data_IF_064482910034
#
_entry.id   IF_064482910034
#
_cell.length_a   1.000
_cell.length_b   1.000
_cell.length_c   1.000
_cell.angle_alpha   90.00
_cell.angle_beta   90.00
_cell.angle_gamma   90.00
#
_symmetry.space_group_name_H-M   'P 1'
#
loop_
_entity.id
_entity.type
_entity.pdbx_description
1 polymer ?
#
# COMPACT_ATOMS: atom_id res chain seq x y z
N UNK A 1 10.02 -13.05 3.98
CA UNK A 1 9.94 -11.71 3.76
C UNK A 1 8.45 -11.52 3.60
N UNK A 2 8.43 -10.58 4.91
CA UNK A 2 6.68 -9.90 5.23
C UNK A 2 6.68 -8.43 4.34
N UNK A 3 5.47 -8.57 3.88
CA UNK A 3 5.18 -7.33 2.61
C UNK A 3 3.85 -7.20 4.01
N UNK A 4 3.16 -5.72 4.40
CA UNK A 4 2.39 -5.30 4.74
C UNK A 4 1.79 -4.74 4.18
N UNK A 5 0.38 -4.41 3.61
CA UNK A 5 0.03 -3.89 2.54
C UNK A 5 -1.47 -3.23 3.09
N UNK A 6 -1.28 -1.72 2.69
CA UNK A 6 -2.31 -0.98 3.42
C UNK A 6 -3.38 -0.41 2.27
N UNK A 7 -4.47 -0.97 2.00
CA UNK A 7 -5.02 -0.84 1.18
C UNK A 7 -6.54 -0.33 1.30
N UNK A 8 -7.40 0.66 0.61
CA UNK A 8 -9.13 0.66 1.17
C UNK A 8 -9.52 -0.52 -0.01
N UNK A 9 -9.09 -1.28 -0.05
CA UNK A 9 -9.60 -2.67 -1.08
C UNK A 9 -9.14 -3.97 -0.55
N UNK A 10 -8.96 -4.17 0.92
CA UNK A 10 -7.87 -5.44 1.31
C UNK A 10 -8.48 -6.91 0.86
N UNK A 11 -9.68 -6.72 0.39
CA UNK A 11 -10.54 -7.93 -0.01
C UNK A 11 -9.60 -8.42 -1.08
N UNK A 12 -9.55 -7.38 -2.47
CA UNK A 12 -8.99 -7.55 -3.58
C UNK A 12 -7.51 -7.87 -4.04
N UNK A 13 -6.34 -7.22 -2.54
CA UNK A 13 -5.70 -7.70 -2.71
C UNK A 13 -5.40 -8.84 -1.98
N UNK A 14 -5.60 -9.52 -0.61
CA UNK A 14 -6.12 -10.92 -0.61
C UNK A 14 -6.13 -11.91 -1.53
N UNK A 15 -6.98 -11.40 -2.18
CA UNK A 15 -7.20 -12.80 -3.49
C UNK A 15 -6.31 -12.71 -4.20
N UNK A 16 -5.45 -11.67 -4.49
CA UNK A 16 -4.49 -11.44 -5.43
C UNK A 16 -3.49 -12.45 -4.98
N UNK A 17 -3.41 -12.44 -3.43
CA UNK A 17 -2.36 -12.49 -2.77
C UNK A 17 -2.40 -14.53 -2.83
N UNK A 18 -3.09 -15.25 -2.94
CA UNK A 18 -3.48 -16.37 -3.16
C UNK A 18 -3.19 -16.67 -4.92
N UNK A 19 -3.00 -16.14 -5.55
CA UNK A 19 -2.78 -16.18 -7.04
C UNK A 19 -1.24 -16.61 -7.79
N UNK A 20 -1.12 -17.40 -8.49
CA UNK A 20 -0.20 -17.68 -9.17
C UNK A 20 1.39 -17.79 -8.58
N UNK A 21 2.67 -16.73 -8.55
CA UNK A 21 3.61 -16.61 -7.85
C UNK A 21 3.34 -15.97 -6.73
N UNK A 22 2.63 -15.36 -6.03
CA UNK A 22 1.95 -14.72 -4.96
C UNK A 22 1.98 -15.86 -3.95
N UNK A 23 0.61 -16.39 -4.28
CA UNK A 23 0.04 -17.91 -3.76
C UNK A 23 1.18 -18.91 -3.71
N UNK A 24 1.97 -19.06 -4.64
CA UNK A 24 3.02 -19.74 -4.28
C UNK A 24 4.00 -19.67 -3.22
N UNK A 25 4.36 -18.35 -3.40
CA UNK A 25 5.40 -18.15 -2.13
C UNK A 25 5.09 -18.47 -0.71
N UNK A 26 4.01 -17.56 -0.43
CA UNK A 26 2.85 -17.82 0.41
C UNK A 26 2.82 -19.14 0.91
N UNK A 27 2.77 -20.48 0.03
CA UNK A 27 2.38 -21.29 0.47
C UNK A 27 3.70 -22.08 0.45
N UNK A 28 4.96 -21.92 0.52
CA UNK A 28 5.75 -21.92 0.53
C UNK A 28 6.49 -21.45 1.81
N UNK A 29 6.03 -20.59 2.34
CA UNK A 29 6.61 -19.28 3.86
C UNK A 29 7.67 -18.83 3.13
N UNK A 30 7.82 -18.16 1.52
CA UNK A 30 8.90 -17.36 1.34
C UNK A 30 8.24 -15.87 1.74
N UNK A 31 7.06 -15.89 1.40
CA UNK A 31 6.21 -14.66 1.31
C UNK A 31 5.40 -14.75 2.82
N UNK A 32 5.57 -13.43 3.88
CA UNK A 32 4.34 -13.62 4.85
C UNK A 32 3.69 -12.23 4.29
N UNK A 33 2.29 -12.32 3.58
CA UNK A 33 1.89 -11.07 3.04
C UNK A 33 0.49 -11.05 4.03
N UNK A 34 0.64 -9.59 4.19
CA UNK A 34 -0.53 -8.89 5.31
C UNK A 34 -1.37 -7.78 5.28
N UNK A 35 -2.47 -8.04 5.02
CA UNK A 35 -3.27 -7.08 4.21
C UNK A 35 -3.91 -6.51 5.03
N UNK A 36 -3.82 -4.89 5.39
CA UNK A 36 -4.69 -4.05 6.12
C UNK A 36 -5.74 -2.98 5.81
N UNK A 37 -6.61 -2.64 5.99
CA UNK A 37 -7.84 -1.99 5.54
C UNK A 37 -7.51 -0.46 6.31
N UNK A 38 -7.13 0.48 5.17
CA UNK A 38 -6.52 1.76 5.99
C UNK A 38 -8.11 2.57 6.54
N UNK A 39 -9.13 2.01 6.29
CA UNK A 39 -10.28 2.41 7.34
C UNK A 39 -9.94 2.37 8.87
N UNK A 40 -8.78 0.96 8.70
CA UNK A 40 -9.89 0.83 10.52
C UNK A 40 -8.93 1.53 11.38
N UNK A 41 -8.78 3.24 11.33
CA UNK A 41 -8.42 3.95 11.93
C UNK A 41 -9.20 5.33 11.59
N UNK A 42 -10.18 5.33 10.73
CA UNK A 42 -10.81 6.50 10.37
C UNK A 42 -12.33 6.44 11.32
N UNK A 43 -11.84 7.90 11.79
CA UNK A 43 -12.91 8.25 13.04
C UNK A 43 -14.44 8.69 12.65
N UNK A 44 -14.63 9.21 11.06
CA UNK A 44 -15.90 9.35 10.63
C UNK A 44 -16.76 8.33 10.35
N UNK A 45 -18.04 8.93 10.22
CA UNK A 45 -19.16 7.55 10.19
C UNK A 45 -18.85 7.00 8.44
N UNK A 46 -17.88 7.32 7.85
CA UNK A 46 -18.18 6.71 6.44
C UNK A 46 -16.12 6.10 5.98
N UNK A 47 -15.72 6.39 7.49
CA UNK A 47 -14.79 5.86 7.39
C UNK A 47 -13.91 6.85 6.07
N UNK A 48 -13.75 8.00 5.80
CA UNK A 48 -13.21 8.47 4.46
C UNK A 48 -11.44 8.33 4.62
N UNK A 49 -11.16 7.97 3.52
CA UNK A 49 -9.62 8.40 3.47
C UNK A 49 -8.55 8.62 2.65
N UNK A 50 -9.90 9.46 1.94
CA UNK A 50 -9.52 10.06 0.71
C UNK A 50 -9.87 11.63 0.69
N UNK A 51 -9.37 12.57 0.16
CA UNK A 51 -9.52 13.67 -0.17
C UNK A 51 -9.80 14.14 -1.52
N UNK A 52 -9.91 15.81 -1.50
CA UNK A 52 -9.93 16.30 -2.77
C UNK A 52 -8.23 17.16 -3.37
N UNK A 53 -8.08 16.48 -4.17
CA UNK A 53 -6.48 17.30 -4.60
C UNK A 53 -6.31 18.88 -4.18
N UNK A 54 -5.53 19.46 -4.07
CA UNK A 54 -5.12 20.30 -3.47
C UNK A 54 -5.01 21.16 -4.90
N UNK A 55 -5.78 22.43 -4.84
CA UNK A 55 -6.16 23.36 -5.88
C UNK A 55 -7.52 22.53 -6.79
N UNK A 56 -8.27 21.70 -6.55
CA UNK A 56 -9.24 21.42 -7.05
C UNK A 56 -9.29 20.82 -8.15
N UNK A 57 -7.90 19.59 -8.82
CA UNK A 57 -7.90 19.16 -9.51
C UNK A 57 -9.02 17.76 -9.59
N UNK A 58 -8.79 16.84 -10.82
CA UNK A 58 -9.81 15.73 -10.98
C UNK A 58 -8.93 14.92 -9.76
N UNK A 59 -9.90 13.82 -9.46
CA UNK A 59 -9.51 12.83 -8.69
C UNK A 59 -9.78 12.82 -7.27
N UNK A 60 -9.33 11.66 -6.60
CA UNK A 60 -8.86 12.43 -5.05
C UNK A 60 -7.33 11.85 -4.54
N UNK A 61 -7.01 12.54 -3.48
CA UNK A 61 -5.79 11.68 -2.80
C UNK A 61 -6.28 11.15 -1.71
N UNK A 62 -5.44 10.15 -1.28
CA UNK A 62 -5.22 9.79 0.09
C UNK A 62 -4.92 10.95 1.27
N UNK A 63 -5.57 10.69 2.61
CA UNK A 63 -5.67 11.83 3.38
C UNK A 63 -4.15 11.09 4.44
N UNK A 64 -3.45 11.26 4.95
CA UNK A 64 -2.18 11.24 5.83
C UNK A 64 -2.51 10.47 7.03
N UNK A 65 -4.04 10.73 7.71
CA UNK A 65 -4.37 10.78 8.98
C UNK A 65 -4.38 9.12 8.58
N UNK A 66 -5.31 8.33 7.87
CA UNK A 66 -5.60 7.12 8.17
C UNK A 66 -4.03 6.12 7.66
N UNK A 67 -3.68 6.45 7.36
CA UNK A 67 -1.86 6.06 6.71
C UNK A 67 -1.00 6.14 7.94
N UNK A 68 -0.91 7.16 8.12
CA UNK A 68 -0.15 6.93 9.84
C UNK A 68 -1.06 6.43 10.94
N UNK A 69 -2.49 6.55 11.15
CA UNK A 69 -2.80 6.02 12.02
C UNK A 69 -2.48 4.22 11.89
N UNK A 70 -2.86 3.59 10.67
CA UNK A 70 -2.72 2.33 10.46
C UNK A 70 -1.03 2.13 10.92
N UNK A 71 -0.08 2.86 10.26
CA UNK A 71 1.30 2.54 10.82
C UNK A 71 1.45 2.18 12.77
N UNK A 72 1.22 3.45 12.85
CA UNK A 72 1.19 3.55 14.81
C UNK A 72 0.68 1.98 14.94
N UNK A 73 -0.83 1.61 14.33
CA UNK A 73 -1.50 0.57 15.01
C UNK A 73 -0.91 -0.50 14.97
N UNK A 74 -0.40 -1.06 13.62
CA UNK A 74 0.02 -2.09 13.37
C UNK A 74 1.87 -2.41 13.56
N UNK A 75 2.56 -1.17 13.28
CA UNK A 75 3.86 -0.99 13.72
C UNK A 75 4.67 -2.31 12.62
N UNK A 76 4.53 -1.92 11.14
CA UNK A 76 4.70 -2.54 10.60
C UNK A 76 6.40 -2.35 10.00
N UNK A 77 7.00 -3.78 9.37
CA UNK A 77 8.15 -3.55 8.82
C UNK A 77 8.28 -2.36 8.04
N UNK A 78 9.72 -1.60 8.04
CA UNK A 78 10.74 -0.77 7.59
C UNK A 78 11.24 -1.35 6.40
N UNK A 79 11.56 -0.16 5.20
CA UNK A 79 11.02 1.01 5.09
C UNK A 79 9.46 0.73 4.37
N UNK A 80 8.90 2.04 4.44
CA UNK A 80 7.15 2.03 4.23
C UNK A 80 7.65 2.64 2.90
N UNK A 81 6.77 1.94 1.68
CA UNK A 81 7.39 2.45 -0.07
C UNK A 81 5.83 2.99 -0.21
N UNK A 82 5.70 4.69 -0.31
CA UNK A 82 4.53 4.77 -1.30
C UNK A 82 5.09 4.97 -2.42
N UNK A 83 3.97 4.49 -2.85
CA UNK A 83 3.22 4.60 -4.60
C UNK A 83 3.23 6.09 -5.11
N UNK A 84 4.34 7.10 -5.65
CA UNK A 84 4.16 8.44 -5.60
C UNK A 84 5.02 8.79 -7.31
N UNK A 85 4.04 9.36 -7.72
CA UNK A 85 4.49 9.76 -9.45
C UNK A 85 5.74 10.63 -9.23
N UNK A 86 5.89 11.55 -8.43
CA UNK A 86 7.12 12.01 -7.98
C UNK A 86 8.29 11.42 -7.18
N UNK A 87 8.57 10.19 -7.08
CA UNK A 87 9.67 9.24 -6.77
C UNK A 87 10.29 9.12 -7.34
N UNK A 88 10.88 7.89 -7.26
CA UNK A 88 11.55 6.85 -8.08
C UNK A 88 10.99 5.57 -8.30
N UNK A 89 11.48 6.10 -10.50
CA UNK A 89 10.92 4.96 -10.87
C UNK A 89 11.36 3.61 -10.11
N UNK A 90 10.53 2.90 -10.12
CA UNK A 90 10.22 1.01 -9.73
C UNK A 90 10.76 0.61 -11.11
N UNK A 91 12.16 -0.18 -10.99
CA UNK A 91 12.81 -1.19 -11.80
C UNK A 91 13.41 -1.94 -11.36
N UNK A 92 14.20 -3.06 -12.05
CA UNK A 92 15.07 -3.89 -11.93
C UNK A 92 15.82 -4.24 -10.98
N UNK A 93 16.67 -2.89 -10.51
CA UNK A 93 17.37 -2.73 -9.60
C UNK A 93 16.75 -2.81 -8.11
N UNK A 94 15.28 -1.73 -8.13
CA UNK A 94 14.74 -1.27 -7.36
C UNK A 94 14.38 -2.90 -6.71
N UNK A 95 13.53 -3.80 -7.54
CA UNK A 95 13.11 -4.72 -6.91
C UNK A 95 14.35 -5.58 -6.46
N UNK A 96 15.20 -5.81 -6.81
CA UNK A 96 16.39 -6.57 -5.85
C UNK A 96 17.15 -5.98 -4.63
N UNK A 97 16.83 -4.76 -4.70
CA UNK A 97 17.27 -3.97 -3.70
C UNK A 97 15.97 -4.59 -2.24
N UNK A 98 14.12 -4.26 -2.49
CA UNK A 98 13.66 -4.73 -1.99
C UNK A 98 13.88 -5.92 -1.59
N UNK A 99 14.17 -7.03 -2.64
CA UNK A 99 14.04 -8.54 -2.25
C UNK A 99 15.25 -8.94 -1.20
N UNK A 100 16.24 -8.01 -1.16
CA UNK A 100 17.42 -7.88 -0.02
C UNK A 100 16.77 -8.05 1.18
N UNK A 101 15.62 -7.53 1.71
CA UNK A 101 15.10 -6.83 3.08
C UNK A 101 14.24 -7.81 3.75
N UNK A 102 14.09 -8.04 5.19
CA UNK A 102 13.75 -8.88 5.49
C UNK A 102 11.99 -8.27 5.63
N UNK A 103 11.56 -7.53 5.02
CA UNK A 103 9.91 -7.11 5.00
C UNK A 103 10.00 -5.05 4.50
N UNK A 104 8.85 -5.00 4.07
CA UNK A 104 8.58 -3.77 3.99
C UNK A 104 7.35 -3.43 3.98
N UNK A 105 6.71 -2.44 3.73
CA UNK A 105 5.38 -1.91 4.08
C UNK A 105 4.87 -0.89 2.69
N UNK A 106 3.87 -1.60 2.21
CA UNK A 106 3.16 -0.60 1.60
C UNK A 106 1.75 0.14 1.22
N UNK A 107 1.79 1.59 1.37
CA UNK A 107 0.78 2.17 1.88
C UNK A 107 -0.08 2.11 -0.25
N UNK A 108 -0.76 1.87 -0.38
CA UNK A 108 -1.67 1.50 -1.75
C UNK A 108 -3.08 2.31 -1.55
N UNK A 109 -2.68 3.50 -2.47
CA UNK A 109 -3.60 4.28 -3.18
C UNK A 109 -4.44 4.21 -4.37
N UNK A 110 -5.46 3.61 -4.96
CA UNK A 110 -6.31 3.51 -6.20
C UNK A 110 -6.37 5.00 -6.88
N UNK A 111 -7.03 5.98 -6.23
CA UNK A 111 -7.38 7.04 -6.90
C UNK A 111 -5.71 8.22 -6.72
N UNK A 112 -4.91 7.77 -5.69
CA UNK A 112 -3.58 8.27 -6.01
C UNK A 112 -2.62 8.27 -7.18
N UNK A 113 -2.69 6.78 -7.73
CA UNK A 113 -2.07 6.25 -8.45
C UNK A 113 -2.71 7.14 -9.69
N UNK A 114 -4.56 7.03 -9.87
CA UNK A 114 -4.63 7.42 -10.88
C UNK A 114 -4.68 8.89 -11.57
N UNK A 115 -4.67 9.65 -10.10
CA UNK A 115 -3.98 10.98 -10.38
C UNK A 115 -2.80 11.36 -11.18
N UNK A 116 -2.20 10.69 -10.75
CA UNK A 116 -0.68 10.74 -11.49
C UNK A 116 -0.19 9.59 -12.17
N UNK A 117 -0.72 9.19 -12.94
CA UNK A 117 -0.71 7.94 -13.79
C UNK A 117 0.11 8.00 -14.98
N UNK A 118 0.08 9.42 -15.26
CA UNK A 118 1.19 9.99 -16.46
C UNK A 118 2.67 9.63 -16.14
N UNK A 119 2.96 9.69 -15.17
CA UNK A 119 4.12 9.68 -15.00
C UNK A 119 4.79 8.42 -14.36
#
# INVERSE_FOLDING_TARGET
MRIDVFTIFPQIVSDMGVLSILGRAQKEQVLDLRVHDLRMTATDPHRTVDDKPFGGGPGMIMKPEPVFGAVDAIDPPRPIVLMDPGGTRFDQAKANQLAGLDGFSLPVSYTHLRAHETR
#
